data_IF_075029923583
#
_entry.id   IF_075029923583
#
_cell.length_a   1.000
_cell.length_b   1.000
_cell.length_c   1.000
_cell.angle_alpha   90.00
_cell.angle_beta   90.00
_cell.angle_gamma   90.00
#
_symmetry.space_group_name_H-M   'P 1'
#
loop_
_entity.id
_entity.type
_entity.pdbx_description
1 polymer ?
#
# COMPACT_ATOMS: atom_id res chain seq x y z
N UNK A 1 -16.43 7.72 -5.90
CA UNK A 1 -15.95 6.76 -5.24
C UNK A 1 -15.67 7.13 -3.96
N UNK A 2 -15.77 5.78 -3.05
CA UNK A 2 -15.49 6.00 -1.44
C UNK A 2 -13.86 5.75 -1.18
N UNK A 3 -13.58 6.18 0.03
CA UNK A 3 -12.29 5.60 0.74
C UNK A 3 -11.91 3.95 -0.02
N UNK A 4 -12.95 3.74 0.71
CA UNK A 4 -13.13 1.79 0.41
C UNK A 4 -13.40 1.52 -0.78
N UNK A 5 -13.50 2.11 -1.37
CA UNK A 5 -13.53 1.48 -2.92
C UNK A 5 -11.78 1.26 -3.41
N UNK A 6 -10.66 1.86 -2.78
CA UNK A 6 -9.42 2.40 -3.13
C UNK A 6 -8.87 1.19 -2.39
N UNK A 7 -9.08 0.34 -1.54
CA UNK A 7 -8.56 -0.29 -0.47
C UNK A 7 -7.80 -1.79 -1.31
N UNK A 8 -8.41 -2.56 -2.13
CA UNK A 8 -7.83 -3.59 -2.68
C UNK A 8 -6.49 -3.19 -3.68
N UNK A 9 -6.91 -2.45 -4.48
CA UNK A 9 -6.06 -1.57 -5.60
C UNK A 9 -4.87 -0.80 -4.55
N UNK A 10 -5.05 -0.34 -3.26
CA UNK A 10 -4.13 0.31 -2.70
C UNK A 10 -2.79 -0.95 -2.68
N UNK A 11 -3.25 -2.26 -1.65
CA UNK A 11 -2.42 -3.45 -2.09
C UNK A 11 -1.63 -3.96 -2.86
N UNK A 12 -2.46 -3.84 -3.91
CA UNK A 12 -1.59 -4.59 -5.27
C UNK A 12 0.01 -3.12 -5.62
N UNK A 13 -0.36 -2.17 -5.32
CA UNK A 13 0.57 -0.87 -5.88
C UNK A 13 1.30 -0.47 -4.69
N UNK A 14 1.50 -0.64 -3.43
CA UNK A 14 2.22 -0.89 -2.13
C UNK A 14 3.93 -1.13 -2.87
N UNK A 15 4.69 -0.33 -2.37
CA UNK A 15 6.04 -0.86 -2.94
C UNK A 15 6.05 -2.39 -2.68
N UNK A 16 6.54 -3.44 -3.61
CA UNK A 16 6.94 -4.41 -3.25
C UNK A 16 8.02 -4.65 -3.51
N UNK A 17 9.30 -4.06 -3.54
CA UNK A 17 10.70 -4.28 -3.03
C UNK A 17 11.51 -2.80 -3.00
N UNK A 18 12.84 -3.17 -2.16
CA UNK A 18 13.32 -2.55 -1.71
C UNK A 18 14.18 -1.12 -2.61
N UNK A 19 14.30 -1.77 -3.73
CA UNK A 19 14.79 -0.94 -4.19
C UNK A 19 13.91 0.70 -4.77
N UNK A 20 12.65 0.13 -4.89
CA UNK A 20 11.76 1.65 -5.27
C UNK A 20 11.63 1.82 -3.93
N UNK A 21 11.77 1.23 -2.61
CA UNK A 21 11.79 1.79 -1.27
C UNK A 21 12.87 3.05 -1.32
N UNK A 22 14.21 2.45 -1.90
CA UNK A 22 15.27 3.19 -1.82
C UNK A 22 15.47 4.47 -2.47
N UNK A 23 14.76 4.37 -4.13
CA UNK A 23 14.80 5.20 -4.94
C UNK A 23 13.70 6.32 -4.30
N UNK A 24 12.66 5.92 -3.91
CA UNK A 24 11.74 7.23 -2.70
C UNK A 24 12.50 7.55 -1.72
N UNK A 25 13.70 6.84 -1.43
CA UNK A 25 14.85 8.00 -0.33
C UNK A 25 14.18 7.27 1.14
N UNK A 26 13.67 6.48 1.20
CA UNK A 26 13.85 5.33 2.45
C UNK A 26 14.86 4.61 2.73
N UNK A 27 15.23 4.52 4.00
CA UNK A 27 16.58 3.85 4.72
C UNK A 27 16.46 2.52 4.23
N UNK A 28 17.14 1.55 4.22
CA UNK A 28 17.34 0.40 3.55
C UNK A 28 17.14 -0.53 5.11
N UNK A 29 16.57 0.24 6.32
CA UNK A 29 16.12 -0.21 7.22
C UNK A 29 14.66 0.06 7.41
N UNK A 30 13.98 1.08 7.25
CA UNK A 30 12.93 1.82 7.06
C UNK A 30 12.64 0.56 5.68
N UNK A 31 12.98 0.40 4.69
CA UNK A 31 12.40 -0.57 3.36
C UNK A 31 12.12 -1.86 3.75
N UNK A 32 13.53 -2.13 4.52
CA UNK A 32 13.53 -3.89 5.01
C UNK A 32 12.13 -4.08 5.68
N UNK A 33 11.68 -3.09 6.99
CA UNK A 33 10.72 -2.98 7.57
C UNK A 33 9.27 -2.89 6.85
N UNK A 34 9.22 -2.13 5.95
CA UNK A 34 7.90 -2.09 5.41
C UNK A 34 7.76 -3.46 4.40
N UNK A 35 8.66 -3.83 4.18
CA UNK A 35 8.74 -5.35 3.30
C UNK A 35 8.02 -6.61 4.19
N UNK A 36 8.76 -6.16 5.59
CA UNK A 36 8.57 -7.59 6.19
C UNK A 36 6.99 -7.57 6.55
N UNK A 37 6.19 -6.06 6.91
CA UNK A 37 5.15 -6.06 7.01
C UNK A 37 4.10 -6.53 6.14
N UNK A 38 4.49 -6.34 4.69
CA UNK A 38 3.86 -6.61 3.44
C UNK A 38 3.69 -8.04 3.28
N UNK A 39 4.83 -9.16 3.50
CA UNK A 39 4.70 -10.07 3.26
C UNK A 39 3.90 -10.68 5.24
N UNK A 40 4.26 -10.57 5.71
CA UNK A 40 3.49 -11.18 7.21
C UNK A 40 1.78 -10.62 6.46
N UNK A 41 1.52 -9.30 6.34
CA UNK A 41 0.44 -9.72 5.56
C UNK A 41 -0.03 -10.42 4.77
N UNK A 42 0.58 -11.10 3.32
CA UNK A 42 0.15 -11.65 2.44
C UNK A 42 -0.14 -13.48 3.49
N UNK A 43 0.96 -13.94 4.52
CA UNK A 43 0.64 -15.08 4.99
C UNK A 43 -0.32 -14.78 6.01
N UNK A 44 -0.82 -13.78 6.69
CA UNK A 44 -2.01 -13.90 7.02
C UNK A 44 -3.26 -13.44 5.76
N UNK A 45 -3.46 -13.31 4.59
CA UNK A 45 -4.38 -12.79 3.96
C UNK A 45 -4.27 -14.43 3.54
N UNK A 46 -3.78 -15.12 3.32
CA UNK A 46 -3.42 -16.89 2.54
C UNK A 46 -4.19 -17.30 3.69
N UNK A 47 -3.93 -16.95 5.04
CA UNK A 47 -4.57 -18.13 6.40
C UNK A 47 -5.77 -17.98 6.17
N UNK A 48 -6.12 -16.67 6.40
CA UNK A 48 -7.52 -16.47 6.58
C UNK A 48 -8.52 -16.70 5.40
N UNK A 49 -7.88 -16.93 4.08
CA UNK A 49 -8.81 -17.08 3.24
C UNK A 49 -9.40 -15.65 2.28
N UNK A 50 -8.55 -14.79 3.03
CA UNK A 50 -9.03 -13.21 2.65
C UNK A 50 -9.58 -12.51 1.25
N UNK A 51 -9.29 -13.50 0.31
CA UNK A 51 -9.14 -13.45 -0.60
C UNK A 51 -10.62 -13.66 -1.59
N UNK A 52 -11.58 -14.46 -0.74
CA UNK A 52 -12.96 -15.28 -1.26
C UNK A 52 -13.67 -14.15 -0.23
N UNK A 53 -13.33 -13.42 0.11
CA UNK A 53 -14.51 -12.22 1.19
C UNK A 53 -13.83 -10.94 0.62
N UNK A 54 -14.97 -9.96 -0.12
CA UNK A 54 -14.61 -8.46 -0.58
C UNK A 54 -14.16 -7.66 1.31
N UNK A 55 -15.27 -7.89 2.01
CA UNK A 55 -15.26 -6.88 3.43
C UNK A 55 -14.05 -7.19 4.17
N UNK A 56 -13.78 -8.77 4.24
CA UNK A 56 -12.47 -9.49 4.71
C UNK A 56 -11.09 -8.52 3.81
N UNK A 57 -10.88 -8.56 2.75
CA UNK A 57 -9.83 -7.74 2.27
C UNK A 57 -9.41 -6.48 2.37
N UNK A 58 -10.77 -6.19 2.41
CA UNK A 58 -11.04 -4.51 2.73
C UNK A 58 -10.64 -4.24 4.14
N UNK A 59 -10.68 -5.35 5.13
CA UNK A 59 -10.62 -4.55 6.52
C UNK A 59 -8.98 -4.88 6.58
N UNK A 60 -8.35 -6.19 6.18
CA UNK A 60 -7.40 -6.49 6.26
C UNK A 60 -6.39 -5.55 5.64
N UNK A 61 -6.95 -4.85 4.84
CA UNK A 61 -6.03 -3.67 4.20
C UNK A 61 -5.97 -2.32 5.15
N UNK A 62 -6.86 -1.83 5.72
CA UNK A 62 -6.88 -1.10 6.44
C UNK A 62 -6.11 -1.51 7.72
N UNK A 63 -6.07 -2.47 8.20
CA UNK A 63 -4.92 -3.14 8.85
C UNK A 63 -3.67 -3.21 8.69
N UNK A 64 -2.58 -3.38 7.79
CA UNK A 64 -1.99 -3.35 6.94
C UNK A 64 -1.30 -1.99 6.81
N UNK A 65 -2.24 -0.70 6.31
CA UNK A 65 -2.30 0.51 6.06
C UNK A 65 -1.99 1.28 8.04
N UNK A 66 -2.78 0.61 9.10
CA UNK A 66 -2.36 0.80 10.36
C UNK A 66 -0.90 0.35 10.53
N UNK A 67 -0.65 -0.73 10.17
CA UNK A 67 0.55 -0.90 10.71
C UNK A 67 2.36 -0.62 9.95
N UNK A 68 2.09 -0.85 8.58
CA UNK A 68 2.83 0.75 8.24
C UNK A 68 2.58 2.22 8.67
N UNK A 69 1.72 2.74 8.88
CA UNK A 69 1.71 3.84 9.52
C UNK A 69 2.48 3.57 10.96
N UNK A 70 2.27 2.89 11.73
CA UNK A 70 2.55 2.74 13.21
C UNK A 70 4.38 2.31 13.36
N UNK A 71 4.32 1.68 12.00
CA UNK A 71 5.98 0.75 12.11
C UNK A 71 6.53 2.59 11.22
N UNK A 72 5.92 3.15 10.31
CA UNK A 72 6.78 4.19 10.04
C UNK A 72 7.54 5.54 10.57
N UNK A 73 6.27 5.57 11.88
CA UNK A 73 5.96 7.26 12.75
C UNK A 73 7.72 6.25 14.23
N UNK A 74 7.97 5.34 13.97
CA UNK A 74 9.28 4.85 14.81
C UNK A 74 10.47 5.13 13.79
N UNK A 75 10.33 5.02 12.55
CA UNK A 75 11.55 6.06 11.68
C UNK A 75 11.84 7.27 11.78
N UNK A 76 13.12 7.35 11.23
CA UNK A 76 13.66 9.27 11.00
C UNK A 76 12.69 9.63 10.59
N UNK A 77 12.88 11.10 10.69
CA UNK A 77 12.13 11.83 9.89
C UNK A 77 11.78 12.26 8.72
N UNK A 78 13.51 11.62 8.17
CA UNK A 78 12.95 11.26 6.71
C UNK A 78 12.74 10.18 6.21
N UNK A 79 12.48 9.13 6.76
CA UNK A 79 11.93 7.97 6.38
C UNK A 79 10.63 8.28 6.21
N UNK A 80 9.81 9.06 7.31
CA UNK A 80 8.28 9.30 7.36
C UNK A 80 8.18 10.05 6.61
N UNK A 81 8.53 11.46 5.63
CA UNK A 81 8.60 12.39 5.24
C UNK A 81 8.69 11.41 3.53
N UNK A 82 9.50 10.79 3.61
CA UNK A 82 9.63 10.22 1.91
C UNK A 82 8.67 8.84 1.91
N UNK A 83 7.98 8.40 2.56
CA UNK A 83 6.91 7.22 2.71
C UNK A 83 5.41 7.89 2.45
N UNK A 84 5.10 8.93 3.01
CA UNK A 84 4.24 10.07 2.71
C UNK A 84 3.96 10.68 1.29
N UNK A 85 5.67 10.68 0.74
CA UNK A 85 5.33 11.14 -0.45
C UNK A 85 5.48 9.78 -1.88
N UNK A 86 5.34 9.13 -1.16
CA UNK A 86 5.71 7.61 -2.24
C UNK A 86 4.07 7.04 -1.68
N UNK A 87 3.44 7.64 -0.53
CA UNK A 87 1.67 7.22 -0.58
C UNK A 87 0.86 8.17 -1.62
N UNK A 88 1.66 9.25 -1.78
CA UNK A 88 0.70 10.39 -2.55
C UNK A 88 1.01 9.97 -3.65
N UNK A 89 2.23 9.71 -4.34
CA UNK A 89 2.28 9.29 -5.61
C UNK A 89 1.37 7.97 -6.20
N UNK A 90 1.63 7.28 -5.14
CA UNK A 90 0.90 5.91 -5.29
C UNK A 90 -1.21 6.16 -5.67
N UNK A 91 -1.31 6.65 -4.68
CA UNK A 91 -2.74 7.69 -5.09
C UNK A 91 -2.89 8.13 -6.13
N UNK A 92 -1.94 8.69 -6.30
CA UNK A 92 -2.17 9.69 -7.64
C UNK A 92 -1.77 8.92 -9.19
N UNK A 93 -1.13 7.90 -8.96
CA UNK A 93 -1.62 6.91 -10.14
C UNK A 93 -2.76 6.19 -9.80
N UNK A 94 -3.38 6.25 -8.74
CA UNK A 94 -4.37 5.03 -8.70
C UNK A 94 -5.93 6.10 -9.18
N UNK A 95 -5.88 7.40 -9.09
CA UNK A 95 -6.64 8.36 -9.63
C UNK A 95 -6.49 8.40 -11.09
N UNK A 96 -5.45 8.21 -11.50
CA UNK A 96 -5.11 8.47 -13.00
C UNK A 96 -5.49 7.04 -13.61
N UNK A 97 -4.93 6.14 -13.51
CA UNK A 97 -5.67 4.62 -13.54
C UNK A 97 -7.42 4.60 -13.69
N UNK A 98 -8.09 4.73 -12.87
CA UNK A 98 -9.22 4.94 -12.48
C UNK A 98 -9.75 5.58 -13.29
N UNK A 99 -9.30 6.99 -14.06
CA UNK A 99 -9.93 7.94 -14.98
C UNK A 99 -9.15 7.19 -16.31
N UNK A 100 -8.44 6.52 -16.31
CA UNK A 100 -8.13 5.88 -17.63
C UNK A 100 -8.94 4.55 -18.12
N UNK A 101 -9.59 4.26 -16.89
CA UNK A 101 -10.37 3.26 -17.22
C UNK A 101 -11.61 3.38 -17.49
N UNK A 102 -12.13 4.46 -16.92
CA UNK A 102 -13.18 5.09 -16.91
C UNK A 102 -13.65 5.64 -18.80
N UNK A 103 -12.35 6.13 -19.15
CA UNK A 103 -12.64 6.70 -20.91
C UNK A 103 -12.87 5.18 -21.46
N UNK A 104 -12.01 4.14 -21.34
CA UNK A 104 -12.05 3.15 -22.05
C UNK A 104 -13.61 2.01 -22.02
N UNK A 105 -14.62 2.28 -21.19
CA UNK A 105 -15.80 1.61 -21.13
C UNK A 105 -16.65 2.41 -21.38
N UNK A 106 -16.66 3.99 -22.09
CA UNK A 106 -17.28 4.71 -23.08
C UNK A 106 -17.07 4.69 -24.91
N UNK A 107 -16.10 3.75 -25.45
CA UNK A 107 -16.27 3.08 -26.57
C UNK A 107 -16.38 2.15 -26.67
#
# INVERSE_FOLDING_TARGET
MSYLDFLPALYSKMPQNKEELLTAGLSSQAADGILKIGREFEEEAEKKGTAKNPLAAIGATIQLLKDLDTFIKTQSKADQDAYAVLLEKKKALMEADAKKNELFDMN
#
